data_IF_478962197287
#
_entry.id   IF_478962197287
#
_cell.length_a   1.000
_cell.length_b   1.000
_cell.length_c   1.000
_cell.angle_alpha   90.00
_cell.angle_beta   90.00
_cell.angle_gamma   90.00
#
_symmetry.space_group_name_H-M   'P 1'
#
loop_
_entity.id
_entity.type
_entity.pdbx_description
1 polymer ?
#
# COMPACT_ATOMS: atom_id res chain seq x y z
N UNK A 1 2.63 -3.17 43.67
CA UNK A 1 4.33 -3.94 43.38
C UNK A 1 3.65 -4.92 42.37
N UNK A 2 4.28 -4.82 41.06
CA UNK A 2 5.21 -3.96 40.11
C UNK A 2 4.27 -4.94 38.90
N UNK A 3 3.88 -4.08 39.10
CA UNK A 3 3.24 -3.86 36.89
C UNK A 3 4.38 -3.07 36.15
N UNK A 4 4.91 -2.27 36.71
CA UNK A 4 5.74 -1.36 35.83
C UNK A 4 7.35 -2.12 35.82
N UNK A 5 7.20 -3.20 35.91
CA UNK A 5 8.72 -3.64 36.39
C UNK A 5 8.43 -4.78 34.84
N UNK A 6 7.26 -5.64 34.62
CA UNK A 6 7.12 -6.43 33.51
C UNK A 6 7.07 -5.62 32.51
N UNK A 7 6.59 -4.66 32.77
CA UNK A 7 6.28 -3.36 31.16
C UNK A 7 7.61 -3.21 30.70
N UNK A 8 8.90 -2.86 31.31
CA UNK A 8 10.58 -2.47 31.31
C UNK A 8 10.91 -3.58 30.20
N UNK A 9 10.45 -5.06 30.73
CA UNK A 9 11.19 -6.20 30.27
C UNK A 9 10.91 -6.73 29.36
N UNK A 10 9.58 -6.66 28.54
CA UNK A 10 8.92 -6.63 26.90
C UNK A 10 9.38 -5.58 26.06
N UNK A 11 10.14 -4.56 26.53
CA UNK A 11 10.72 -3.51 25.75
C UNK A 11 11.85 -3.85 25.13
N UNK A 12 12.45 -4.88 25.98
CA UNK A 12 14.70 -4.90 25.52
C UNK A 12 14.13 -6.16 24.84
N UNK A 13 13.72 -7.34 24.90
CA UNK A 13 13.80 -8.82 24.06
C UNK A 13 14.19 -8.33 22.73
N UNK A 14 15.15 -8.80 21.93
CA UNK A 14 15.22 -8.54 20.62
C UNK A 14 15.03 -9.93 19.82
N UNK A 15 13.33 -9.05 19.55
CA UNK A 15 12.75 -9.74 18.86
C UNK A 15 13.43 -10.60 17.45
N UNK A 16 13.50 -12.14 17.31
CA UNK A 16 13.84 -12.44 15.94
C UNK A 16 13.32 -11.77 14.75
N UNK A 17 13.52 -11.51 13.40
CA UNK A 17 13.41 -10.88 12.60
C UNK A 17 11.76 -11.01 12.23
N UNK A 18 11.37 -13.04 12.29
CA UNK A 18 10.40 -13.69 11.98
C UNK A 18 9.37 -12.81 12.98
N UNK A 19 9.61 -12.70 14.52
CA UNK A 19 8.90 -12.15 15.38
C UNK A 19 8.62 -10.49 15.35
N UNK A 20 9.68 -9.71 14.82
CA UNK A 20 9.35 -8.66 14.70
C UNK A 20 8.30 -8.57 13.10
N UNK A 21 8.17 -9.20 11.97
CA UNK A 21 7.53 -8.88 11.00
C UNK A 21 6.07 -9.88 11.13
N UNK A 22 6.19 -10.62 12.60
CA UNK A 22 4.77 -11.09 13.14
C UNK A 22 4.27 -10.24 13.63
N UNK A 23 4.48 -9.24 14.81
CA UNK A 23 4.29 -8.59 15.52
C UNK A 23 3.96 -7.03 14.85
N UNK A 24 4.56 -6.61 13.84
CA UNK A 24 4.62 -5.42 13.16
C UNK A 24 4.16 -5.27 12.08
N UNK A 25 3.86 -6.44 11.09
CA UNK A 25 3.72 -6.70 10.14
C UNK A 25 2.41 -7.64 9.85
N UNK A 26 2.15 -8.25 10.23
CA UNK A 26 1.01 -9.55 10.21
C UNK A 26 -0.44 -8.93 11.09
N UNK A 27 -0.01 -8.65 12.62
CA UNK A 27 -1.05 -8.57 14.00
C UNK A 27 -1.67 -7.04 13.14
N UNK A 28 -0.60 -6.16 12.64
CA UNK A 28 -1.65 -5.21 12.11
C UNK A 28 -2.57 -4.61 10.76
N UNK A 29 -2.12 -6.01 10.11
CA UNK A 29 -2.16 -5.34 8.55
C UNK A 29 -3.45 -6.29 8.13
N UNK A 30 -3.27 -7.52 8.95
CA UNK A 30 -4.62 -8.06 8.65
C UNK A 30 -5.96 -7.68 8.96
N UNK A 31 -6.57 -6.27 7.95
CA UNK A 31 -7.64 -5.99 8.90
C UNK A 31 -8.93 -7.33 8.55
N UNK A 32 -9.71 -7.04 9.48
CA UNK A 32 -11.01 -7.93 10.16
C UNK A 32 -11.95 -7.46 9.63
N UNK A 33 -12.22 -6.63 8.88
CA UNK A 33 -13.27 -5.45 8.29
C UNK A 33 -13.00 -4.98 7.09
N UNK A 34 -13.80 -5.40 6.28
CA UNK A 34 -13.59 -4.43 4.57
C UNK A 34 -13.31 -2.95 4.78
N UNK A 35 -13.85 -2.39 5.73
CA UNK A 35 -13.95 -0.69 6.16
C UNK A 35 -12.35 -0.32 6.50
N UNK A 36 -11.56 -1.27 7.26
CA UNK A 36 -10.51 -1.26 7.60
C UNK A 36 -9.28 -1.44 6.08
N UNK A 37 -9.71 -2.52 5.91
CA UNK A 37 -8.94 -2.90 4.38
C UNK A 37 -9.00 -0.95 3.29
N UNK A 38 -10.37 -0.81 3.50
CA UNK A 38 -10.39 0.38 2.18
C UNK A 38 -9.62 1.77 3.36
N UNK A 39 -10.11 1.36 4.52
CA UNK A 39 -9.13 2.45 5.22
C UNK A 39 -7.47 2.88 5.08
N UNK A 40 -6.88 1.47 4.97
CA UNK A 40 -5.86 1.03 4.58
C UNK A 40 -4.92 1.46 3.43
N UNK A 41 -5.58 1.60 2.33
CA UNK A 41 -5.09 1.92 1.14
C UNK A 41 -5.99 2.98 0.30
N UNK A 42 -6.78 3.03 0.95
CA UNK A 42 -7.67 4.54 0.45
C UNK A 42 -7.69 5.96 1.10
N UNK A 43 -7.22 5.76 2.67
CA UNK A 43 -7.07 6.94 3.52
C UNK A 43 -5.77 7.80 2.75
N UNK A 44 -5.40 9.50 2.18
CA UNK A 44 -4.57 9.84 2.34
C UNK A 44 -3.82 10.55 3.60
N UNK A 45 -4.56 10.62 4.44
CA UNK A 45 -3.81 11.09 5.32
C UNK A 45 -2.87 10.35 6.37
N UNK A 46 -2.01 10.73 7.18
CA UNK A 46 -1.27 10.23 8.29
C UNK A 46 -0.02 10.03 7.13
N UNK A 47 0.98 9.30 7.34
CA UNK A 47 2.11 8.96 7.51
C UNK A 47 2.83 7.75 6.61
N UNK A 48 3.52 7.10 5.89
CA UNK A 48 3.94 5.60 5.64
C UNK A 48 5.48 5.83 5.92
N UNK A 49 6.24 4.43 6.00
CA UNK A 49 7.31 4.37 6.47
C UNK A 49 7.94 3.55 5.17
N UNK A 50 9.18 3.81 4.73
CA UNK A 50 9.96 3.27 3.77
C UNK A 50 9.46 1.49 3.47
N UNK A 51 9.60 1.01 4.77
CA UNK A 51 9.45 -0.60 4.51
C UNK A 51 7.55 -1.18 4.31
N UNK A 52 7.00 -0.21 4.92
CA UNK A 52 5.57 -0.10 5.01
C UNK A 52 5.36 -0.16 3.55
N UNK A 53 5.98 1.39 2.55
CA UNK A 53 5.37 1.09 1.52
C UNK A 53 5.36 0.33 0.52
N UNK A 54 6.80 -0.17 1.02
CA UNK A 54 7.59 -1.21 0.13
C UNK A 54 6.44 -2.75 0.21
N UNK A 55 6.36 -2.85 1.12
CA UNK A 55 5.52 -4.16 1.44
C UNK A 55 3.71 -3.84 1.19
N UNK A 56 3.71 -3.41 1.30
CA UNK A 56 1.60 -2.68 0.54
C UNK A 56 1.75 -2.61 -0.92
N UNK A 57 2.56 -1.67 -1.49
CA UNK A 57 2.97 -1.46 -2.54
C UNK A 57 3.15 -3.12 -3.34
N UNK A 58 4.00 -3.56 -2.77
CA UNK A 58 4.39 -5.09 -3.44
C UNK A 58 3.36 -6.11 -3.63
N UNK A 59 2.47 -6.10 -2.11
CA UNK A 59 1.01 -6.64 -2.08
C UNK A 59 0.28 -6.30 -3.19
N UNK A 60 -0.21 -5.21 -3.35
CA UNK A 60 -0.95 -3.97 -4.22
C UNK A 60 -0.31 -4.72 -5.10
N UNK A 61 0.57 -4.10 -5.91
CA UNK A 61 0.98 -4.70 -6.88
C UNK A 61 1.22 -6.23 -7.65
N UNK A 62 1.28 -7.19 -6.55
CA UNK A 62 0.98 -8.43 -7.03
C UNK A 62 -0.43 -8.82 -6.69
N UNK A 63 -1.33 -8.57 -6.26
CA UNK A 63 -2.59 -8.89 -6.15
C UNK A 63 -3.26 -8.27 -6.86
N UNK A 64 -2.91 -7.07 -7.90
CA UNK A 64 -3.29 -6.65 -9.14
C UNK A 64 -2.88 -7.31 -10.23
N UNK A 65 -1.48 -7.47 -10.70
CA UNK A 65 -1.69 -8.30 -11.59
C UNK A 65 -2.07 -9.72 -11.63
N UNK A 66 -2.09 -10.46 -10.56
CA UNK A 66 -2.87 -11.77 -10.30
C UNK A 66 -4.70 -12.01 -10.92
N UNK A 67 -4.97 -10.43 -10.50
CA UNK A 67 -6.62 -9.99 -10.49
C UNK A 67 -6.52 -10.00 -11.93
N UNK A 68 -5.43 -8.86 -12.41
CA UNK A 68 -5.84 -9.13 -13.74
C UNK A 68 -5.37 -9.67 -15.14
N UNK A 69 -4.62 -10.50 -14.67
CA UNK A 69 -4.09 -11.76 -15.50
C UNK A 69 -5.67 -13.16 -15.56
N UNK A 70 -6.05 -13.04 -14.24
CA UNK A 70 -7.58 -13.80 -14.49
C UNK A 70 -8.52 -12.87 -15.20
N UNK A 71 -8.63 -11.97 -15.11
CA UNK A 71 -9.90 -11.30 -15.84
C UNK A 71 -9.51 -10.82 -17.27
N UNK A 72 -7.97 -10.87 -18.07
CA UNK A 72 -7.68 -11.18 -19.23
C UNK A 72 -8.34 -12.38 -19.83
N UNK A 73 -7.70 -13.40 -19.05
CA UNK A 73 -7.91 -15.13 -19.12
C UNK A 73 -9.94 -15.08 -19.78
N UNK A 74 -10.51 -14.08 -19.00
CA UNK A 74 -11.69 -14.67 -18.56
C UNK A 74 -12.40 -13.76 -20.17
N UNK A 75 -11.79 -12.70 -20.12
CA UNK A 75 -12.18 -11.78 -21.40
C UNK A 75 -11.67 -12.67 -22.42
N UNK A 76 -10.56 -13.23 -22.77
CA UNK A 76 -9.97 -13.75 -24.01
C UNK A 76 -10.75 -15.23 -24.27
N UNK A 77 -11.64 -15.95 -23.16
CA UNK A 77 -12.08 -17.16 -23.14
C UNK A 77 -13.59 -16.50 -23.70
N UNK A 78 -14.26 -15.52 -23.46
CA UNK A 78 -15.92 -14.84 -23.44
C UNK A 78 -15.28 -14.65 -25.22
N UNK A 79 -14.58 -13.81 -25.55
CA UNK A 79 -14.31 -13.73 -26.78
C UNK A 79 -14.35 -15.11 -27.91
N UNK A 80 -13.47 -16.02 -27.75
CA UNK A 80 -13.70 -17.19 -28.21
C UNK A 80 -14.85 -17.69 -28.59
N UNK A 81 -16.02 -17.52 -27.28
CA UNK A 81 -17.29 -18.15 -27.36
C UNK A 81 -18.31 -16.98 -28.16
N UNK A 82 -17.45 -15.87 -29.01
CA UNK A 82 -18.46 -14.73 -29.61
C UNK A 82 -19.20 -13.85 -28.99
N UNK A 83 -18.97 -14.44 -27.26
CA UNK A 83 -20.30 -13.72 -26.79
C UNK A 83 -19.66 -11.81 -26.11
N UNK A 84 -20.03 -11.00 -27.42
CA UNK A 84 -19.66 -9.64 -27.22
C UNK A 84 -19.95 -9.01 -25.80
N UNK A 85 -21.27 -9.05 -26.00
CA UNK A 85 -22.12 -8.80 -24.63
C UNK A 85 -21.06 -9.17 -23.45
N UNK A 86 -20.85 -10.44 -22.91
CA UNK A 86 -19.99 -10.90 -21.55
C UNK A 86 -18.33 -10.19 -21.79
N UNK A 87 -18.13 -10.55 -22.70
CA UNK A 87 -16.37 -9.20 -22.88
C UNK A 87 -16.49 -7.92 -22.76
N UNK A 88 -17.15 -7.42 -22.71
CA UNK A 88 -17.83 -5.94 -22.59
C UNK A 88 -17.52 -6.02 -21.18
N UNK A 89 -18.50 -6.18 -20.79
CA UNK A 89 -19.15 -6.16 -19.53
C UNK A 89 -17.39 -6.68 -18.28
N UNK A 90 -16.62 -7.93 -18.57
CA UNK A 90 -15.64 -7.91 -18.58
C UNK A 90 -14.75 -6.99 -18.86
N UNK A 91 -14.24 -6.35 -19.64
CA UNK A 91 -13.61 -5.31 -20.12
C UNK A 91 -14.02 -3.91 -18.67
N UNK A 92 -15.05 -3.92 -18.73
CA UNK A 92 -15.79 -2.67 -17.61
C UNK A 92 -15.01 -2.98 -16.31
N UNK A 93 -15.41 -4.07 -15.82
CA UNK A 93 -15.10 -4.55 -14.45
C UNK A 93 -13.53 -4.70 -14.86
N UNK A 94 -13.13 -5.25 -15.63
CA UNK A 94 -11.24 -4.85 -15.58
C UNK A 94 -10.86 -3.44 -15.29
N UNK A 95 -11.67 -2.39 -16.12
CA UNK A 95 -11.15 -0.75 -16.10
C UNK A 95 -11.38 -0.50 -14.71
N UNK A 96 -12.40 -0.67 -14.06
CA UNK A 96 -12.81 -0.32 -12.69
C UNK A 96 -12.09 -0.72 -11.51
N UNK A 97 -11.48 -2.49 -12.02
CA UNK A 97 -10.48 -2.99 -11.35
C UNK A 97 -8.99 -2.04 -11.16
N UNK A 98 -9.08 -1.70 -12.40
CA UNK A 98 -7.62 -0.86 -12.32
C UNK A 98 -7.47 0.45 -12.13
N UNK A 99 -8.52 1.05 -12.10
CA UNK A 99 -9.20 2.80 -11.10
C UNK A 99 -9.18 2.56 -9.77
N UNK A 100 -9.46 1.52 -9.36
CA UNK A 100 -9.29 1.50 -7.79
C UNK A 100 -7.84 1.15 -6.85
N UNK A 101 -7.09 0.29 -7.99
CA UNK A 101 -5.85 -0.03 -8.06
C UNK A 101 -5.25 0.91 -7.93
N UNK A 102 -5.30 1.83 -9.05
CA UNK A 102 -4.43 3.02 -9.26
C UNK A 102 -4.51 3.97 -8.23
N UNK A 103 -5.25 4.30 -7.50
CA UNK A 103 -6.47 4.86 -6.53
C UNK A 103 -5.53 4.77 -5.04
N UNK A 104 -5.51 3.56 -4.86
CA UNK A 104 -5.36 2.64 -3.81
C UNK A 104 -3.14 3.19 -4.02
N UNK A 105 -2.57 2.81 -4.82
CA UNK A 105 -1.56 3.17 -5.15
C UNK A 105 -1.27 4.67 -5.07
N UNK A 106 -1.80 5.47 -5.35
CA UNK A 106 -1.42 7.07 -5.10
C UNK A 106 -1.66 7.35 -3.78
N UNK A 107 -2.87 7.04 -3.00
CA UNK A 107 -2.91 7.00 -1.32
C UNK A 107 -1.30 6.69 -0.56
N UNK A 108 -1.09 5.21 -1.11
CA UNK A 108 0.23 4.92 -0.86
C UNK A 108 1.43 5.57 -0.65
N UNK A 109 1.89 5.58 -2.10
CA UNK A 109 2.98 7.30 -2.19
C UNK A 109 2.60 8.52 -1.53
N UNK A 110 1.51 9.16 -1.38
CA UNK A 110 0.92 10.62 -1.09
C UNK A 110 1.35 10.47 0.76
N UNK A 111 1.05 9.48 1.64
CA UNK A 111 1.41 9.00 2.31
C UNK A 111 2.75 9.02 2.86
N UNK A 112 3.60 8.43 1.60
CA UNK A 112 5.03 8.21 1.67
C UNK A 112 5.83 9.59 1.56
N UNK A 113 5.06 10.91 0.86
CA UNK A 113 5.70 12.11 1.03
C UNK A 113 5.37 13.09 2.22
N UNK A 114 4.10 12.59 2.42
CA UNK A 114 3.61 12.81 4.04
C UNK A 114 4.32 12.72 4.86
N UNK A 115 5.36 11.62 5.23
CA UNK A 115 6.55 11.48 5.93
C UNK A 115 7.55 12.00 6.23
N UNK A 116 8.16 12.52 4.30
CA UNK A 116 9.09 13.93 4.39
C UNK A 116 8.59 15.23 4.60
N UNK A 117 7.47 15.11 5.08
CA UNK A 117 7.00 16.62 5.58
C UNK A 117 6.46 17.50 4.14
N UNK A 118 6.33 16.24 2.96
CA UNK A 118 5.90 16.66 1.61
C UNK A 118 4.52 17.40 1.14
N UNK A 119 4.36 17.81 0.38
CA UNK A 119 2.36 17.46 -0.13
C UNK A 119 2.08 16.63 -0.88
N UNK A 120 1.21 15.91 -0.55
CA UNK A 120 0.78 14.27 -1.38
C UNK A 120 0.31 14.61 -3.03
N UNK A 121 0.63 15.99 -3.29
CA UNK A 121 0.32 16.39 -4.70
C UNK A 121 1.88 16.00 -5.87
N UNK A 122 2.72 15.91 -4.94
CA UNK A 122 3.85 15.37 -5.28
C UNK A 122 3.64 14.02 -5.90
N UNK A 123 2.71 13.28 -5.75
CA UNK A 123 2.54 11.75 -6.53
C UNK A 123 2.11 11.99 -7.99
N UNK A 124 1.85 13.37 -8.45
CA UNK A 124 1.12 13.42 -9.69
C UNK A 124 2.39 13.57 -10.74
N UNK A 125 3.81 13.06 -10.37
CA UNK A 125 5.33 12.94 -10.92
C UNK A 125 5.02 11.81 -10.82
N UNK A 126 4.31 10.64 -10.42
CA UNK A 126 4.08 9.14 -11.06
C UNK A 126 3.39 8.72 -12.64
N UNK A 127 2.46 9.99 -12.70
CA UNK A 127 1.85 10.08 -13.91
C UNK A 127 2.60 10.54 -14.75
N UNK A 128 3.81 10.87 -14.44
CA UNK A 128 5.02 10.78 -16.03
C UNK A 128 5.65 10.31 -15.95
N UNK A 129 5.77 9.21 -17.37
CA UNK A 129 6.63 7.72 -17.47
C UNK A 129 7.84 8.07 -17.17
N UNK A 130 8.55 9.01 -17.35
CA UNK A 130 10.10 9.13 -17.05
C UNK A 130 10.23 9.36 -15.73
N UNK A 131 9.23 10.28 -15.03
CA UNK A 131 9.95 10.70 -13.65
C UNK A 131 8.77 9.57 -12.12
N UNK A 132 8.19 8.41 -12.93
CA UNK A 132 7.80 7.72 -12.46
C UNK A 132 8.81 6.79 -11.21
N UNK A 133 10.05 6.36 -12.10
CA UNK A 133 10.79 5.28 -11.16
C UNK A 133 11.98 6.33 -10.87
N UNK A 134 12.31 7.15 -11.21
CA UNK A 134 12.95 8.70 -10.52
C UNK A 134 12.48 8.40 -8.83
N UNK A 135 11.23 9.15 -8.81
CA UNK A 135 10.24 9.21 -8.05
C UNK A 135 10.29 8.27 -7.05
N UNK A 136 9.88 7.38 -7.76
CA UNK A 136 9.68 5.52 -6.46
C UNK A 136 11.18 5.63 -5.71
N UNK A 137 12.46 5.75 -6.82
CA UNK A 137 13.82 5.56 -6.13
C UNK A 137 13.86 6.47 -5.12
N UNK A 138 13.42 7.60 -5.46
CA UNK A 138 13.74 8.73 -4.59
C UNK A 138 12.82 8.53 -3.11
N UNK A 139 11.79 7.83 -3.06
CA UNK A 139 10.72 7.66 -2.08
C UNK A 139 11.62 6.26 -1.12
N UNK A 140 11.94 5.20 -2.14
CA UNK A 140 12.55 4.62 -0.87
C UNK A 140 14.14 4.81 -0.45
N UNK A 141 14.96 5.46 -1.04
CA UNK A 141 16.04 5.42 -0.13
C UNK A 141 16.02 6.95 0.43
N UNK A 142 15.05 8.18 0.09
CA UNK A 142 15.00 8.89 1.53
C UNK A 142 14.37 9.14 2.52
N UNK A 143 15.43 9.26 3.98
CA UNK A 143 14.46 8.64 5.05
C UNK A 143 13.69 10.05 5.53
N UNK A 144 12.40 9.15 5.75
CA UNK A 144 11.36 10.20 6.31
C UNK A 144 11.70 10.98 8.13
N UNK A 145 11.01 11.98 7.82
CA UNK A 145 11.18 12.96 8.98
C UNK A 145 11.30 12.12 10.44
N UNK A 146 12.27 12.15 11.29
CA UNK A 146 12.52 11.49 12.75
C UNK A 146 11.53 12.05 13.65
N UNK A 147 11.03 13.35 13.68
CA UNK A 147 9.98 13.62 14.51
C UNK A 147 8.42 14.02 13.75
N UNK A 148 7.79 14.03 14.52
CA UNK A 148 6.55 14.81 14.44
C UNK A 148 6.36 15.41 13.60
N UNK A 149 5.56 15.57 11.99
CA UNK A 149 5.27 16.35 11.23
C UNK A 149 3.66 17.14 11.38
N UNK A 150 4.02 18.23 10.28
CA UNK A 150 2.22 18.83 9.62
C UNK A 150 1.31 17.43 9.70
N UNK A 151 1.51 16.01 8.98
CA UNK A 151 0.86 14.97 8.78
C UNK A 151 0.87 13.67 9.87
N UNK A 152 1.60 14.31 11.28
CA UNK A 152 1.45 13.06 12.40
C UNK A 152 2.59 13.19 12.84
N UNK A 153 2.39 11.77 13.81
CA UNK A 153 3.36 11.03 14.54
C UNK A 153 4.96 10.08 13.72
N UNK A 154 5.87 9.38 14.17
CA UNK A 154 6.45 9.38 13.30
C UNK A 154 5.74 7.16 13.06
N UNK A 155 5.69 7.05 12.01
CA UNK A 155 5.46 5.76 11.58
C UNK A 155 6.34 4.96 12.35
N UNK A 156 5.53 4.08 13.08
CA UNK A 156 6.42 2.86 14.10
C UNK A 156 6.65 2.10 12.80
#
# INVERSE_FOLDING_TARGET
MDLHVETSAIKNEKLSPYQWMERHFFARQIPRDWASLLDLYLNFHGRLGRVELALRGALLLGGASCLTFFLMGCVFIFTLFESGVGAIALMGLWMLTYLVMFLCGLSLLARRFHDMDMSGWWTLLFLMPILNLATYIYLMVKKGDSGANRFGGVPE
#
